data_IF_637295955476
#
_entry.id   IF_637295955476
#
_cell.length_a   1.000
_cell.length_b   1.000
_cell.length_c   1.000
_cell.angle_alpha   90.00
_cell.angle_beta   90.00
_cell.angle_gamma   90.00
#
_symmetry.space_group_name_H-M   'P 1'
#
loop_
_entity.id
_entity.type
_entity.pdbx_description
1 polymer ?
#
# COMPACT_ATOMS: atom_id res chain seq x y z
N UNK A 1 13.96 1.39 0.39
CA UNK A 1 14.06 0.15 1.13
C UNK A 1 15.43 -0.73 1.12
N UNK A 2 16.43 -0.41 2.45
CA UNK A 2 16.98 -1.28 2.11
C UNK A 2 17.34 -1.85 3.14
N UNK A 3 17.29 -3.20 2.68
CA UNK A 3 18.09 -4.49 3.60
C UNK A 3 18.87 -4.42 3.70
N UNK A 4 19.35 -4.22 5.00
CA UNK A 4 20.33 -4.30 5.68
C UNK A 4 20.21 -5.81 6.05
N UNK A 5 20.96 -6.93 5.89
CA UNK A 5 20.80 -7.92 6.53
C UNK A 5 21.71 -7.71 8.05
N UNK A 6 20.52 -8.11 9.32
CA UNK A 6 21.34 -7.49 10.46
C UNK A 6 22.46 -8.52 11.06
N UNK A 7 22.36 -9.62 10.27
CA UNK A 7 22.30 -10.80 11.17
C UNK A 7 23.67 -11.64 11.13
N UNK A 8 24.78 -11.46 10.81
CA UNK A 8 25.95 -12.26 10.99
C UNK A 8 26.76 -11.36 12.25
N UNK A 9 27.13 -9.78 12.49
CA UNK A 9 27.72 -8.95 13.05
C UNK A 9 26.98 -8.99 14.00
N UNK A 10 25.68 -8.78 14.44
CA UNK A 10 25.46 -9.06 15.73
C UNK A 10 25.55 -10.15 16.81
N UNK A 11 25.23 -11.61 15.73
CA UNK A 11 25.99 -13.01 16.41
C UNK A 11 27.48 -12.81 16.64
N UNK A 12 28.55 -12.25 16.41
CA UNK A 12 29.60 -12.47 16.86
C UNK A 12 29.99 -11.72 17.70
N UNK A 13 29.38 -10.14 17.74
CA UNK A 13 29.38 -9.27 19.01
C UNK A 13 28.99 -10.16 20.49
N UNK A 14 27.80 -10.54 20.35
CA UNK A 14 26.80 -10.85 20.98
C UNK A 14 27.86 -12.47 21.78
N UNK A 15 28.55 -13.10 20.70
CA UNK A 15 29.17 -14.58 21.25
C UNK A 15 30.41 -13.78 22.15
N UNK A 16 30.99 -12.71 21.54
CA UNK A 16 32.35 -12.49 22.38
C UNK A 16 31.84 -11.35 23.71
N UNK A 17 30.38 -11.33 23.87
CA UNK A 17 30.14 -10.41 24.54
C UNK A 17 30.03 -11.22 25.86
N UNK A 18 28.81 -12.46 25.34
CA UNK A 18 29.36 -13.59 26.36
C UNK A 18 30.58 -14.67 27.06
N UNK A 19 31.46 -14.15 25.80
CA UNK A 19 32.71 -14.44 26.23
C UNK A 19 33.85 -14.38 26.92
N UNK A 20 33.41 -12.31 26.83
CA UNK A 20 34.23 -11.48 27.80
C UNK A 20 33.31 -11.53 28.97
N UNK A 21 32.29 -11.56 29.25
CA UNK A 21 31.44 -12.21 30.34
C UNK A 21 31.70 -13.34 31.47
N UNK A 22 32.09 -13.98 30.71
CA UNK A 22 32.53 -15.85 31.38
C UNK A 22 33.68 -15.71 31.64
N UNK A 23 34.85 -15.06 30.82
CA UNK A 23 36.12 -14.85 31.86
C UNK A 23 36.31 -13.98 32.83
N UNK A 24 35.28 -12.55 32.78
CA UNK A 24 35.22 -11.71 33.65
C UNK A 24 34.73 -12.09 35.51
N UNK A 25 33.88 -13.04 34.90
CA UNK A 25 33.11 -13.54 35.60
C UNK A 25 33.69 -15.13 36.40
N UNK A 26 34.24 -15.68 36.14
CA UNK A 26 34.53 -17.10 36.46
C UNK A 26 35.96 -16.50 36.10
N UNK A 27 36.77 -16.44 35.33
CA UNK A 27 37.96 -16.71 35.91
C UNK A 27 38.88 -15.24 36.38
N UNK A 28 38.37 -14.25 36.37
CA UNK A 28 38.53 -13.21 37.05
C UNK A 28 37.59 -12.85 38.33
N UNK A 29 36.96 -13.51 38.84
CA UNK A 29 36.18 -13.61 39.87
C UNK A 29 35.63 -11.88 40.20
N UNK A 30 34.86 -11.19 38.81
CA UNK A 30 34.31 -9.75 39.12
C UNK A 30 32.76 -9.91 39.24
N UNK A 31 32.43 -9.03 39.75
CA UNK A 31 30.90 -9.43 40.16
C UNK A 31 30.04 -9.05 38.42
N UNK A 32 28.66 -9.66 37.95
CA UNK A 32 28.37 -9.43 37.15
C UNK A 32 28.34 -8.52 36.19
N UNK A 33 27.90 -7.24 37.59
CA UNK A 33 27.65 -5.83 37.34
C UNK A 33 29.00 -5.60 36.48
N UNK A 34 29.93 -5.30 37.59
CA UNK A 34 31.30 -5.06 36.86
C UNK A 34 32.12 -5.60 35.78
N UNK A 35 31.76 -6.91 35.11
CA UNK A 35 31.65 -7.62 34.21
C UNK A 35 30.72 -7.18 33.08
N UNK A 36 29.44 -6.88 33.25
CA UNK A 36 29.47 -6.50 31.79
C UNK A 36 29.76 -4.92 31.76
N UNK A 37 30.01 -3.94 32.10
CA UNK A 37 30.36 -2.86 32.02
C UNK A 37 31.75 -2.81 31.31
N UNK A 38 32.59 -3.40 31.92
CA UNK A 38 33.79 -4.09 31.20
C UNK A 38 33.26 -4.48 29.82
N UNK A 39 33.01 -5.42 29.81
CA UNK A 39 32.97 -5.86 28.43
C UNK A 39 32.08 -5.21 27.81
N UNK A 40 30.64 -4.39 28.07
CA UNK A 40 30.57 -3.13 27.05
C UNK A 40 31.12 -2.40 26.45
N UNK A 41 32.45 -1.99 27.67
CA UNK A 41 33.60 -1.18 27.33
C UNK A 41 35.07 -1.11 26.59
N UNK A 42 34.83 -2.75 26.00
CA UNK A 42 35.74 -3.41 24.95
C UNK A 42 34.96 -3.52 23.93
N UNK A 43 33.67 -4.00 24.03
CA UNK A 43 33.23 -3.82 22.58
C UNK A 43 32.45 -2.45 22.21
N UNK A 44 33.10 -1.53 22.44
CA UNK A 44 32.88 0.03 22.27
C UNK A 44 34.06 0.36 21.72
N UNK A 45 34.85 -0.23 22.01
CA UNK A 45 36.16 -0.10 21.04
C UNK A 45 35.86 -0.65 19.57
N UNK A 46 35.37 -1.73 19.45
CA UNK A 46 35.11 -2.24 18.37
C UNK A 46 34.68 -1.34 17.01
N UNK A 47 35.64 -1.22 15.98
CA UNK A 47 35.59 0.16 14.63
C UNK A 47 34.37 -0.07 14.15
N UNK A 48 33.54 -1.79 14.31
CA UNK A 48 32.68 -1.95 13.28
C UNK A 48 31.20 -1.76 14.19
N UNK A 49 31.21 -1.64 15.72
CA UNK A 49 29.77 -1.21 15.97
C UNK A 49 29.49 0.02 16.03
N UNK A 50 28.71 0.56 16.43
CA UNK A 50 28.11 1.98 17.15
C UNK A 50 27.52 1.56 18.60
N UNK A 51 27.52 2.56 18.88
CA UNK A 51 27.67 2.76 20.85
C UNK A 51 26.09 1.57 20.65
N UNK A 52 24.84 2.44 19.79
CA UNK A 52 23.27 1.74 19.86
C UNK A 52 23.54 0.79 19.89
N UNK A 53 24.29 0.00 18.69
CA UNK A 53 24.23 -1.23 18.63
C UNK A 53 25.01 -2.15 19.67
N UNK A 54 26.12 -1.32 20.42
CA UNK A 54 26.78 -2.65 21.79
C UNK A 54 25.91 -2.25 22.92
N UNK A 55 24.32 -1.08 22.68
CA UNK A 55 23.69 -1.21 23.64
C UNK A 55 22.52 -2.28 23.89
N UNK A 56 22.57 -2.41 22.89
CA UNK A 56 21.09 -3.52 21.77
C UNK A 56 21.74 -4.69 22.37
N UNK A 57 23.35 -5.23 21.91
CA UNK A 57 23.67 -6.36 22.11
C UNK A 57 23.47 -6.76 23.87
N UNK A 58 23.96 -5.56 24.24
CA UNK A 58 24.12 -6.09 26.04
C UNK A 58 22.80 -6.10 26.68
N UNK A 59 21.90 -5.08 26.67
CA UNK A 59 20.51 -5.11 26.93
C UNK A 59 19.70 -6.47 26.32
N UNK A 60 20.18 -7.15 25.69
CA UNK A 60 19.51 -8.83 24.90
C UNK A 60 20.35 -9.71 26.31
N UNK A 61 21.59 -9.70 26.45
CA UNK A 61 22.22 -10.74 27.06
C UNK A 61 21.90 -10.26 28.58
N UNK A 62 21.83 -8.99 29.04
CA UNK A 62 21.52 -9.16 30.51
C UNK A 62 20.03 -9.42 30.65
N UNK A 63 19.11 -9.03 29.70
CA UNK A 63 17.57 -9.90 30.03
C UNK A 63 17.67 -11.36 29.46
N UNK A 64 18.77 -11.89 29.28
CA UNK A 64 18.85 -13.52 29.23
C UNK A 64 19.21 -14.17 30.68
N UNK A 65 20.38 -12.94 31.22
CA UNK A 65 20.91 -13.54 32.84
C UNK A 65 19.31 -13.33 33.82
N UNK A 66 18.50 -11.81 33.02
CA UNK A 66 17.34 -11.91 34.33
C UNK A 66 16.67 -13.07 34.20
N UNK A 67 16.41 -13.66 33.17
CA UNK A 67 15.56 -14.60 33.03
C UNK A 67 16.05 -15.91 33.50
N UNK A 68 17.58 -16.00 33.33
CA UNK A 68 18.29 -17.33 33.95
C UNK A 68 17.92 -17.24 35.41
N UNK A 69 17.99 -15.74 36.14
CA UNK A 69 18.26 -15.58 37.26
C UNK A 69 16.93 -16.07 38.53
N UNK A 70 15.14 -15.55 37.69
CA UNK A 70 14.05 -15.94 37.50
C UNK A 70 14.17 -17.72 37.74
N UNK A 71 14.88 -18.23 37.37
CA UNK A 71 14.71 -19.80 36.26
C UNK A 71 15.30 -20.36 37.91
N UNK A 72 16.41 -20.15 38.59
CA UNK A 72 16.96 -20.52 39.78
C UNK A 72 15.98 -21.70 40.49
N UNK A 73 14.74 -21.66 40.88
CA UNK A 73 13.66 -22.01 41.24
C UNK A 73 13.07 -23.36 40.45
N UNK A 74 13.00 -23.33 39.19
CA UNK A 74 12.71 -24.57 38.46
C UNK A 74 13.43 -25.28 38.11
N UNK A 75 13.41 -26.63 37.36
CA UNK A 75 14.47 -27.41 36.79
C UNK A 75 15.28 -27.39 35.49
N UNK A 76 16.35 -27.12 35.53
CA UNK A 76 17.57 -26.88 34.58
C UNK A 76 17.30 -26.90 33.20
N UNK A 77 16.43 -28.06 32.02
CA UNK A 77 16.33 -28.41 31.23
C UNK A 77 14.99 -27.86 30.76
N UNK A 78 14.04 -26.95 31.38
CA UNK A 78 13.07 -26.56 30.48
C UNK A 78 13.01 -24.96 30.09
N UNK A 79 14.47 -24.69 30.06
CA UNK A 79 14.57 -22.98 30.10
C UNK A 79 15.17 -23.03 28.32
N UNK A 80 15.82 -23.77 27.73
CA UNK A 80 15.80 -23.81 26.50
C UNK A 80 15.04 -23.46 25.36
N UNK A 81 13.59 -23.67 25.85
CA UNK A 81 12.76 -23.57 25.02
C UNK A 81 11.77 -21.93 26.06
N UNK A 82 12.13 -21.30 27.08
CA UNK A 82 11.48 -21.11 27.55
C UNK A 82 11.88 -19.62 27.63
N UNK A 83 13.33 -19.75 27.31
CA UNK A 83 14.31 -18.47 26.98
C UNK A 83 13.83 -17.60 25.24
N UNK A 84 13.04 -18.18 24.67
CA UNK A 84 12.70 -17.78 23.35
C UNK A 84 14.13 -16.63 22.74
N UNK A 85 14.95 -17.06 23.11
CA UNK A 85 16.37 -16.26 22.56
C UNK A 85 15.65 -16.71 20.67
N UNK A 86 15.94 -15.79 20.36
CA UNK A 86 16.01 -15.92 18.45
C UNK A 86 16.70 -16.90 18.18
N UNK A 87 16.28 -17.93 17.82
CA UNK A 87 16.66 -19.72 17.79
C UNK A 87 17.84 -19.62 16.85
N UNK A 88 18.14 -18.37 16.25
CA UNK A 88 19.28 -18.80 15.10
C UNK A 88 20.62 -18.19 15.75
N UNK A 89 20.80 -17.71 16.82
CA UNK A 89 22.15 -16.95 17.62
C UNK A 89 22.36 -17.86 18.56
N UNK A 90 22.00 -18.93 19.27
CA UNK A 90 22.28 -19.28 20.36
C UNK A 90 22.59 -20.57 20.10
N UNK A 91 24.30 -20.85 19.97
CA UNK A 91 24.51 -22.51 20.24
C UNK A 91 24.95 -23.12 21.05
N UNK A 92 24.98 -24.52 21.07
CA UNK A 92 25.21 -25.23 22.43
C UNK A 92 26.40 -24.73 23.87
N UNK A 93 27.11 -24.08 22.79
CA UNK A 93 28.65 -23.60 23.30
C UNK A 93 28.17 -22.32 24.22
N UNK A 94 27.11 -21.57 23.15
CA UNK A 94 26.72 -20.38 24.66
C UNK A 94 25.78 -20.94 25.26
N UNK A 95 25.43 -21.57 25.40
CA UNK A 95 24.04 -22.19 26.85
C UNK A 95 25.29 -22.69 27.79
N UNK A 96 26.16 -23.51 27.43
CA UNK A 96 27.07 -23.79 28.15
C UNK A 96 27.98 -22.81 29.52
N UNK A 97 28.34 -21.55 28.35
CA UNK A 97 28.44 -20.56 29.59
C UNK A 97 28.00 -19.75 29.68
N UNK A 98 26.54 -19.79 29.41
CA UNK A 98 25.31 -19.16 30.45
C UNK A 98 25.35 -19.77 31.71
N UNK A 99 25.38 -21.11 31.65
CA UNK A 99 24.86 -22.04 32.82
C UNK A 99 26.30 -22.09 33.63
N UNK A 100 27.60 -22.13 32.59
CA UNK A 100 29.06 -21.69 33.53
C UNK A 100 28.96 -20.59 34.46
N UNK A 101 28.53 -19.66 34.15
CA UNK A 101 28.24 -18.06 34.55
C UNK A 101 27.40 -17.77 36.04
N UNK A 102 26.24 -18.99 35.55
CA UNK A 102 24.64 -18.91 36.98
C UNK A 102 25.33 -19.88 38.05
N UNK A 103 26.37 -21.22 37.82
CA UNK A 103 26.84 -22.30 38.57
C UNK A 103 27.93 -21.83 39.22
N UNK A 104 28.83 -20.63 38.91
CA UNK A 104 29.89 -20.06 39.82
C UNK A 104 29.28 -19.22 40.09
N UNK A 105 28.11 -18.51 40.11
CA UNK A 105 27.66 -17.24 41.23
C UNK A 105 26.49 -16.87 41.22
N UNK A 106 25.74 -17.73 41.70
CA UNK A 106 24.43 -17.58 42.11
C UNK A 106 23.69 -16.54 42.79
N UNK A 107 24.45 -16.24 43.80
CA UNK A 107 24.33 -15.11 44.52
C UNK A 107 24.28 -13.77 43.92
N UNK A 108 25.31 -13.80 43.37
CA UNK A 108 25.50 -12.53 42.78
C UNK A 108 24.32 -12.53 41.49
N UNK A 109 24.29 -13.42 40.53
CA UNK A 109 22.91 -13.16 39.89
C UNK A 109 21.81 -12.62 40.61
N UNK A 110 21.52 -13.46 41.49
CA UNK A 110 19.93 -12.72 41.78
C UNK A 110 20.33 -11.58 42.69
N UNK A 111 21.76 -11.36 43.43
CA UNK A 111 21.58 -9.53 43.42
C UNK A 111 21.59 -8.98 42.19
N UNK A 112 21.79 -9.18 40.78
CA UNK A 112 22.42 -8.48 39.66
C UNK A 112 20.65 -8.36 39.09
N UNK A 113 20.16 -9.51 39.09
CA UNK A 113 18.81 -9.67 38.81
C UNK A 113 17.60 -8.33 39.61
N UNK A 114 17.97 -8.52 41.13
CA UNK A 114 16.99 -7.77 41.84
C UNK A 114 17.26 -5.85 41.11
N UNK A 115 18.62 -6.27 40.92
CA UNK A 115 19.30 -4.37 40.68
C UNK A 115 18.54 -4.17 39.19
N UNK A 116 18.81 -5.09 38.66
CA UNK A 116 17.94 -4.44 37.11
C UNK A 116 16.15 -4.37 37.77
N UNK A 117 15.84 -5.17 38.31
CA UNK A 117 14.52 -4.59 38.52
C UNK A 117 13.90 -3.26 39.57
N UNK A 118 14.78 -3.28 40.28
CA UNK A 118 14.98 -1.95 40.77
C UNK A 118 15.49 -0.46 39.79
N UNK A 119 16.53 -1.03 39.20
CA UNK A 119 16.75 -0.08 38.08
C UNK A 119 15.25 0.07 36.92
N UNK A 120 15.00 -0.45 36.32
CA UNK A 120 13.13 -0.68 35.60
C UNK A 120 12.64 -0.16 36.04
N UNK A 121 12.47 -0.38 37.70
CA UNK A 121 11.26 0.49 38.32
C UNK A 121 11.35 1.70 38.53
N UNK A 122 12.86 2.36 38.62
CA UNK A 122 13.14 3.71 38.43
C UNK A 122 13.14 4.14 37.57
N UNK A 123 13.60 4.04 36.23
CA UNK A 123 13.21 4.50 35.07
C UNK A 123 11.47 4.26 34.65
N UNK A 124 10.70 3.67 35.19
CA UNK A 124 9.75 2.98 34.58
C UNK A 124 8.62 4.22 35.27
N UNK A 125 8.95 5.70 34.56
CA UNK A 125 8.23 6.93 35.72
C UNK A 125 6.43 6.39 34.73
N UNK A 126 5.57 7.28 35.17
CA UNK A 126 4.09 6.90 35.11
C UNK A 126 3.83 7.40 33.35
N UNK A 127 5.24 8.88 33.30
CA UNK A 127 5.20 9.20 31.76
C UNK A 127 5.49 7.77 30.55
N UNK A 128 6.62 6.97 30.70
CA UNK A 128 7.17 6.15 30.20
C UNK A 128 5.84 4.97 30.29
N UNK A 129 5.27 4.85 30.86
CA UNK A 129 3.99 3.44 30.95
C UNK A 129 2.83 4.71 29.95
N UNK A 130 2.84 5.64 29.55
CA UNK A 130 1.42 6.35 29.03
C UNK A 130 2.33 6.52 27.31
N UNK A 131 3.92 6.87 27.45
CA UNK A 131 4.18 6.42 26.12
C UNK A 131 4.20 5.04 25.35
N UNK A 132 4.06 4.36 26.06
CA UNK A 132 3.77 2.83 25.89
C UNK A 132 2.62 3.22 25.69
N UNK A 133 1.78 3.00 25.86
CA UNK A 133 -0.05 3.30 25.52
C UNK A 133 -0.22 4.45 23.90
N UNK A 134 0.68 5.81 24.34
CA UNK A 134 0.37 6.26 23.17
C UNK A 134 0.93 5.35 21.81
N UNK A 135 2.25 4.79 21.81
CA UNK A 135 2.80 4.05 20.87
C UNK A 135 1.56 2.68 20.45
N UNK A 136 1.48 2.24 21.44
CA UNK A 136 0.72 1.01 21.12
C UNK A 136 -0.84 1.48 20.35
N UNK A 137 -1.62 3.13 20.47
CA UNK A 137 -2.65 3.72 19.49
C UNK A 137 -1.67 4.16 18.22
N UNK A 138 -0.87 4.23 18.33
CA UNK A 138 -0.41 4.61 17.02
C UNK A 138 0.21 3.85 16.08
N UNK A 139 0.74 2.97 16.49
CA UNK A 139 0.82 1.79 16.13
C UNK A 139 -0.72 0.79 15.10
N UNK A 140 -1.71 0.67 16.02
CA UNK A 140 -2.94 0.36 15.97
C UNK A 140 -3.18 1.66 14.46
N UNK A 141 -3.53 2.88 14.04
CA UNK A 141 -3.23 4.25 13.86
C UNK A 141 -2.53 3.84 12.12
N UNK A 142 -1.60 3.46 12.27
CA UNK A 142 -0.81 3.36 11.32
C UNK A 142 -1.24 2.08 10.87
N UNK A 143 -1.51 1.14 10.84
CA UNK A 143 -1.92 0.04 10.12
C UNK A 143 -3.27 0.16 9.85
N UNK A 144 -3.68 0.81 10.15
CA UNK A 144 -5.53 1.54 9.71
C UNK A 144 -5.12 2.43 8.44
N UNK A 145 -4.46 3.81 8.28
CA UNK A 145 -4.12 4.28 7.31
C UNK A 145 -3.06 3.95 6.24
N UNK A 146 -2.52 2.20 6.75
CA UNK A 146 -1.93 1.87 5.56
C UNK A 146 -2.58 0.97 4.67
N UNK A 147 -3.90 0.40 5.16
CA UNK A 147 -5.11 -0.20 4.78
C UNK A 147 -5.84 0.82 4.16
N UNK A 148 -6.30 2.03 4.48
CA UNK A 148 -6.81 2.74 3.64
C UNK A 148 -6.55 2.94 2.51
N UNK A 149 -4.77 3.80 2.63
CA UNK A 149 -3.93 3.96 1.13
C UNK A 149 -4.04 3.04 0.64
N UNK A 150 -4.06 1.45 0.95
CA UNK A 150 -4.17 1.10 0.09
C UNK A 150 -5.51 -0.12 -0.77
N UNK A 151 -6.63 0.88 0.10
CA UNK A 151 -7.84 0.35 -0.45
C UNK A 151 -7.92 1.80 -1.88
N UNK A 152 -7.23 3.10 -1.09
CA UNK A 152 -7.51 4.20 -2.35
C UNK A 152 -6.07 3.93 -3.64
N UNK A 153 -5.60 3.27 -3.42
CA UNK A 153 -4.76 2.60 -4.22
C UNK A 153 -5.43 1.81 -5.78
N UNK A 154 -5.98 0.99 -5.39
CA UNK A 154 -6.87 -0.03 -5.96
C UNK A 154 -7.96 1.17 -6.63
N UNK A 155 -8.90 1.64 -5.85
CA UNK A 155 -9.84 2.79 -6.55
C UNK A 155 -9.38 3.86 -7.31
N UNK A 156 -7.74 4.45 -7.34
CA UNK A 156 -7.46 5.17 -7.89
C UNK A 156 -7.06 4.46 -9.19
N UNK A 157 -6.48 3.38 -9.54
CA UNK A 157 -6.45 2.25 -10.61
C UNK A 157 -7.62 2.04 -11.52
N UNK A 158 -8.56 1.47 -10.63
CA UNK A 158 -9.93 1.54 -11.21
C UNK A 158 -10.16 2.77 -11.86
N UNK A 159 -10.35 3.52 -11.53
CA UNK A 159 -10.69 5.04 -11.83
C UNK A 159 -10.18 5.51 -12.92
N UNK A 160 -8.80 4.95 -12.99
CA UNK A 160 -7.84 5.27 -14.64
C UNK A 160 -8.60 4.47 -15.48
N UNK A 161 -9.10 2.90 -15.28
CA UNK A 161 -8.91 2.27 -16.22
C UNK A 161 -10.65 2.37 -16.48
N UNK A 162 -11.30 3.68 -15.90
CA UNK A 162 -13.06 4.05 -16.35
C UNK A 162 -12.56 4.87 -17.41
N UNK A 163 -11.61 5.95 -16.84
CA UNK A 163 -11.43 7.15 -17.60
C UNK A 163 -10.95 6.94 -19.62
N UNK A 164 -10.01 5.45 -19.35
CA UNK A 164 -9.47 5.45 -20.40
C UNK A 164 -11.18 4.40 -21.34
N UNK A 165 -11.59 3.91 -20.74
CA UNK A 165 -12.86 3.30 -21.61
C UNK A 165 -13.47 4.48 -22.14
N UNK A 166 -13.69 5.81 -20.89
CA UNK A 166 -14.65 6.51 -21.18
C UNK A 166 -13.75 7.36 -22.85
N UNK A 167 -12.90 7.29 -22.42
CA UNK A 167 -11.93 8.11 -23.87
C UNK A 167 -12.04 7.51 -24.77
N UNK A 168 -11.94 6.25 -25.09
CA UNK A 168 -12.32 5.04 -25.99
C UNK A 168 -13.74 5.83 -26.32
N UNK A 169 -14.64 5.55 -25.71
CA UNK A 169 -16.61 5.38 -25.94
C UNK A 169 -16.35 6.87 -26.78
N UNK A 170 -16.10 7.70 -26.43
CA UNK A 170 -15.55 9.23 -26.90
C UNK A 170 -15.44 9.39 -28.11
N UNK A 171 -14.42 9.01 -28.28
CA UNK A 171 -13.67 8.53 -30.06
C UNK A 171 -14.78 7.65 -31.10
N UNK A 172 -15.06 6.48 -30.39
CA UNK A 172 -15.89 5.70 -31.32
C UNK A 172 -17.48 6.86 -31.38
N UNK A 173 -18.04 7.74 -30.42
CA UNK A 173 -19.16 8.44 -30.69
C UNK A 173 -18.96 9.58 -31.55
N UNK A 174 -17.59 10.20 -31.65
CA UNK A 174 -17.25 11.11 -32.46
C UNK A 174 -17.24 10.30 -33.94
N UNK A 175 -16.76 9.14 -34.10
CA UNK A 175 -17.15 8.51 -35.48
C UNK A 175 -18.63 8.64 -35.72
N UNK A 176 -19.64 7.87 -34.73
CA UNK A 176 -20.91 7.84 -35.17
C UNK A 176 -21.67 9.40 -35.45
N UNK A 177 -20.71 9.90 -34.72
CA UNK A 177 -21.44 11.71 -35.30
C UNK A 177 -21.12 12.01 -36.57
N UNK A 178 -20.27 11.72 -37.07
CA UNK A 178 -19.53 11.56 -38.61
C UNK A 178 -20.45 10.71 -39.76
N UNK A 179 -20.92 9.92 -39.34
CA UNK A 179 -21.44 8.77 -39.72
C UNK A 179 -22.77 9.50 -39.94
N UNK A 180 -23.79 10.28 -38.94
CA UNK A 180 -24.74 10.87 -38.86
C UNK A 180 -24.79 12.14 -39.91
N UNK A 181 -24.14 12.98 -39.62
CA UNK A 181 -23.48 13.90 -40.47
C UNK A 181 -23.75 13.70 -41.96
N UNK A 182 -23.20 12.82 -42.53
CA UNK A 182 -22.99 11.98 -43.83
C UNK A 182 -24.69 11.53 -44.23
N UNK A 183 -25.22 11.27 -43.58
CA UNK A 183 -26.54 10.67 -43.86
C UNK A 183 -27.25 11.75 -44.39
N UNK A 184 -27.27 12.76 -43.03
CA UNK A 184 -28.22 14.09 -42.78
C UNK A 184 -27.84 14.62 -44.28
N UNK A 185 -26.38 14.79 -44.53
CA UNK A 185 -26.28 15.47 -46.09
C UNK A 185 -26.56 14.73 -46.86
N UNK A 186 -26.69 13.33 -47.00
CA UNK A 186 -26.90 12.80 -47.72
C UNK A 186 -28.86 12.90 -48.41
N UNK A 187 -29.33 12.77 -47.44
CA UNK A 187 -31.02 13.10 -47.31
C UNK A 187 -31.22 14.01 -47.80
N UNK A 188 -30.45 15.33 -47.08
CA UNK A 188 -30.89 16.93 -47.76
C UNK A 188 -30.40 16.89 -49.45
N UNK A 189 -29.65 16.05 -49.55
CA UNK A 189 -29.53 16.21 -50.94
C UNK A 189 -30.13 15.50 -52.25
N UNK A 190 -30.76 14.47 -51.47
CA UNK A 190 -31.80 13.70 -52.14
C UNK A 190 -33.45 14.80 -52.20
N UNK A 191 -33.85 15.13 -50.96
CA UNK A 191 -34.99 16.17 -50.72
C UNK A 191 -35.02 16.99 -51.57
N UNK A 192 -33.41 17.96 -51.61
CA UNK A 192 -33.45 18.92 -52.72
C UNK A 192 -33.47 18.87 -54.18
N UNK A 193 -33.09 17.55 -54.25
CA UNK A 193 -33.09 17.17 -56.07
C UNK A 193 -34.75 16.66 -56.12
N UNK A 194 -35.30 16.35 -55.23
CA UNK A 194 -37.22 15.79 -55.51
C UNK A 194 -37.85 17.01 -55.57
N UNK A 195 -37.36 18.15 -54.50
CA UNK A 195 -38.40 19.24 -54.67
C UNK A 195 -38.05 20.09 -56.34
N UNK A 196 -37.10 19.64 -56.59
CA UNK A 196 -36.92 20.47 -58.07
C UNK A 196 -37.59 19.88 -58.89
N UNK A 197 -38.27 18.56 -58.61
CA UNK A 197 -39.24 17.60 -59.86
C UNK A 197 -40.57 18.34 -59.60
N UNK A 198 -40.97 18.72 -57.91
CA UNK A 198 -41.97 18.73 -58.01
C UNK A 198 -42.10 20.34 -58.37
N UNK A 199 -41.23 21.13 -57.86
CA UNK A 199 -41.65 22.95 -58.50
C UNK A 199 -41.23 22.79 -59.76
N UNK A 200 -40.93 21.94 -60.69
CA UNK A 200 -41.13 21.80 -62.22
C UNK A 200 -42.56 21.76 -62.71
N UNK A 201 -43.25 20.37 -62.10
CA UNK A 201 -45.02 20.53 -62.25
C UNK A 201 -45.82 21.20 -61.97
N UNK A 202 -44.91 21.79 -60.45
CA UNK A 202 -45.83 23.25 -60.19
C UNK A 202 -46.03 24.13 -61.02
N UNK A 203 -44.99 24.71 -61.54
CA UNK A 203 -44.29 25.71 -62.41
C UNK A 203 -45.23 25.37 -64.23
N UNK A 204 -45.04 24.22 -64.43
CA UNK A 204 -45.85 24.21 -65.73
C UNK A 204 -47.06 22.71 -65.53
N UNK A 205 -48.44 22.81 -64.97
CA UNK A 205 -49.01 22.01 -64.72
C UNK A 205 -49.79 21.28 -66.05
N UNK A 206 -49.36 21.75 -67.12
CA UNK A 206 -49.83 21.24 -68.72
C UNK A 206 -48.62 20.39 -69.08
N UNK A 207 -47.30 20.40 -68.72
CA UNK A 207 -46.30 19.27 -68.83
C UNK A 207 -46.79 18.25 -68.74
N UNK A 208 -47.23 17.03 -69.32
CA UNK A 208 -47.21 15.53 -69.24
C UNK A 208 -45.79 15.27 -68.46
N UNK A 209 -44.95 15.40 -68.73
CA UNK A 209 -43.47 14.83 -68.69
C UNK A 209 -43.32 15.34 -67.19
N UNK A 210 -43.87 16.49 -66.74
CA UNK A 210 -43.82 16.93 -64.93
C UNK A 210 -44.79 16.21 -64.61
N UNK A 211 -45.54 15.46 -64.76
CA UNK A 211 -47.23 15.47 -64.29
C UNK A 211 -46.21 14.25 -64.02
N UNK A 212 -46.12 13.40 -65.06
CA UNK A 212 -46.19 11.82 -64.64
C UNK A 212 -44.82 11.44 -63.80
N UNK A 213 -43.34 12.19 -63.88
CA UNK A 213 -42.53 12.39 -62.99
C UNK A 213 -42.91 13.13 -62.03
N UNK A 214 -43.87 13.83 -61.10
CA UNK A 214 -43.92 14.30 -60.10
C UNK A 214 -45.60 12.55 -59.54
N UNK A 215 -45.72 12.19 -60.07
CA UNK A 215 -46.89 10.82 -59.91
C UNK A 215 -46.06 9.88 -59.58
N UNK A 216 -44.87 9.40 -60.16
CA UNK A 216 -43.88 8.40 -60.06
C UNK A 216 -43.01 8.86 -59.30
N UNK A 217 -43.28 9.82 -58.25
CA UNK A 217 -42.53 10.64 -56.90
C UNK A 217 -42.71 10.12 -55.80
N UNK A 218 -44.43 9.58 -56.11
CA UNK A 218 -45.31 9.35 -54.65
C UNK A 218 -44.67 8.65 -53.41
N UNK A 219 -44.13 7.51 -54.32
CA UNK A 219 -43.90 6.53 -52.95
C UNK A 219 -42.09 7.01 -52.60
N UNK A 220 -41.32 7.93 -53.46
CA UNK A 220 -39.93 7.94 -53.19
C UNK A 220 -40.67 9.55 -51.82
N UNK A 221 -41.54 10.30 -51.67
CA UNK A 221 -42.38 11.16 -50.98
C UNK A 221 -42.62 10.13 -49.80
N UNK A 222 -43.16 9.02 -49.65
CA UNK A 222 -43.89 8.46 -48.69
C UNK A 222 -42.23 7.91 -47.92
N UNK A 223 -41.49 7.68 -48.79
CA UNK A 223 -39.96 6.77 -48.56
C UNK A 223 -39.36 7.88 -47.77
N UNK A 224 -39.15 8.92 -48.48
CA UNK A 224 -37.99 10.28 -47.95
C UNK A 224 -38.94 11.09 -46.28
N UNK A 225 -39.52 11.20 -46.33
CA UNK A 225 -41.22 11.32 -44.80
C UNK A 225 -40.61 10.20 -43.87
N UNK A 226 -40.28 8.65 -44.27
CA UNK A 226 -40.29 8.21 -43.21
C UNK A 226 -38.98 7.99 -42.93
N UNK A 227 -37.82 8.18 -43.94
CA UNK A 227 -36.06 8.45 -43.40
C UNK A 227 -36.28 9.33 -42.53
N UNK A 228 -36.92 11.08 -43.00
CA UNK A 228 -36.86 12.34 -42.36
C UNK A 228 -37.19 12.11 -41.31
N UNK A 229 -38.21 11.09 -40.28
CA UNK A 229 -39.08 10.73 -39.15
C UNK A 229 -37.37 10.06 -38.73
N UNK A 230 -37.53 9.19 -38.98
CA UNK A 230 -36.26 8.23 -38.28
C UNK A 230 -35.01 8.77 -38.19
N UNK A 231 -34.71 9.98 -38.72
CA UNK A 231 -33.07 10.21 -38.55
C UNK A 231 -33.62 11.82 -37.86
N UNK A 232 -34.61 12.28 -37.63
CA UNK A 232 -35.25 13.04 -36.67
C UNK A 232 -35.00 12.63 -35.33
N UNK A 233 -35.79 11.50 -35.13
CA UNK A 233 -35.80 10.84 -33.82
C UNK A 233 -34.49 10.67 -33.14
N UNK A 234 -33.44 10.05 -34.42
CA UNK A 234 -32.39 9.56 -33.90
C UNK A 234 -31.78 10.84 -33.38
N UNK A 235 -31.83 11.86 -34.21
CA UNK A 235 -30.80 13.42 -33.88
C UNK A 235 -31.37 13.89 -32.74
N UNK A 236 -32.68 13.53 -32.41
CA UNK A 236 -32.93 14.22 -30.71
C UNK A 236 -32.32 13.62 -29.68
N UNK A 237 -32.47 12.05 -29.93
CA UNK A 237 -31.82 11.00 -29.24
C UNK A 237 -30.24 11.35 -28.79
N UNK A 238 -30.02 11.56 -29.95
CA UNK A 238 -27.93 11.89 -30.11
C UNK A 238 -27.75 13.37 -29.63
N UNK A 239 -28.88 14.33 -29.39
CA UNK A 239 -28.58 15.54 -28.93
C UNK A 239 -28.83 15.48 -27.33
N UNK A 240 -29.56 14.73 -26.73
CA UNK A 240 -29.84 14.74 -25.65
C UNK A 240 -28.93 13.91 -24.85
N UNK A 241 -28.56 12.84 -25.46
CA UNK A 241 -26.83 12.16 -25.06
C UNK A 241 -26.13 13.06 -24.74
N UNK A 242 -26.09 13.71 -26.06
CA UNK A 242 -24.42 14.60 -26.51
C UNK A 242 -23.93 15.49 -25.37
N UNK A 243 -25.58 16.49 -24.39
CA UNK A 243 -25.65 17.05 -23.88
C UNK A 243 -24.85 16.53 -22.34
N UNK A 244 -25.57 15.47 -21.89
CA UNK A 244 -25.47 15.07 -20.93
C UNK A 244 -23.83 14.43 -20.70
N UNK A 245 -23.73 13.77 -21.61
CA UNK A 245 -22.28 13.35 -21.60
C UNK A 245 -21.48 14.41 -21.33
N UNK A 246 -21.03 15.47 -22.47
CA UNK A 246 -20.49 17.15 -22.14
C UNK A 246 -20.65 17.58 -20.96
N UNK A 247 -21.94 17.31 -20.44
CA UNK A 247 -21.88 17.93 -18.83
C UNK A 247 -21.38 17.26 -17.83
N UNK A 248 -21.38 15.50 -17.69
CA UNK A 248 -20.62 15.22 -16.71
C UNK A 248 -18.92 14.96 -17.16
N UNK A 249 -18.85 15.17 -18.14
CA UNK A 249 -17.24 15.06 -18.74
C UNK A 249 -16.50 16.44 -18.44
N UNK A 250 -17.18 17.54 -18.26
CA UNK A 250 -16.77 18.92 -17.72
C UNK A 250 -17.04 19.18 -16.12
N UNK A 251 -18.04 18.64 -15.56
CA UNK A 251 -17.35 18.39 -14.14
C UNK A 251 -16.81 17.73 -13.73
N UNK A 252 -16.04 16.39 -14.27
CA UNK A 252 -15.21 15.59 -14.02
C UNK A 252 -13.81 16.46 -14.34
N UNK A 253 -13.51 17.40 -15.30
CA UNK A 253 -12.56 17.87 -15.80
C UNK A 253 -12.21 19.23 -14.27
N UNK A 254 -13.13 19.82 -13.93
CA UNK A 254 -13.45 21.16 -13.62
C UNK A 254 -12.79 19.92 -11.66
N UNK A 255 -12.88 19.27 -11.60
CA UNK A 255 -12.59 18.71 -10.42
C UNK A 255 -11.74 18.09 -10.16
N UNK A 256 -11.16 17.54 -11.26
CA UNK A 256 -9.36 17.11 -11.22
C UNK A 256 -8.57 18.19 -11.55
N UNK A 257 -8.74 19.29 -12.55
CA UNK A 257 -7.77 20.49 -12.46
C UNK A 257 -8.64 22.07 -12.17
#
# INVERSE_FOLDING_TARGET
>A
MSTKKPNKDFKNAYQELVDAVEELVVKEGKSLQEAFQLAEYKLDKWEELTQEEVQEISHGLKKDFQNLGHGLNLVKESYKEELKLDAAYITDSIWDKLLNIMDSNTAQLLAFEKNLDEQVQELTTAEHIASHQEHSQWDSEHKLWLSEIALWKKESIQAQSQLEAIEVAIKKYSDALDEHAQVVQAHDASEHDHEKVMSKAEKDPTSQVYADADEDSIEVHKQEKHEHSQHAELHQSMKKHHAEMMSLINRLYKKVI
#
